data_IF_717300194799
#
_entry.id   IF_717300194799
#
_cell.length_a   1.000
_cell.length_b   1.000
_cell.length_c   1.000
_cell.angle_alpha   90.00
_cell.angle_beta   90.00
_cell.angle_gamma   90.00
#
_symmetry.space_group_name_H-M   'P 1'
#
loop_
_entity.id
_entity.type
_entity.pdbx_description
1 polymer ?
#
# COMPACT_ATOMS: atom_id res chain seq x y z
N UNK A 1 -4.38 -2.28 -8.13
CA UNK A 1 -3.43 -1.53 -7.63
C UNK A 1 -1.94 -1.11 -7.89
N UNK A 2 -1.36 -2.97 -7.82
CA UNK A 2 -0.26 -3.17 -8.44
C UNK A 2 0.80 -2.71 -9.51
N UNK A 3 -0.16 -2.43 -10.45
CA UNK A 3 0.63 -1.80 -11.69
C UNK A 3 0.11 -0.21 -12.01
N UNK A 4 -1.11 0.07 -11.64
CA UNK A 4 -1.31 1.56 -11.13
C UNK A 4 -0.40 1.87 -10.25
N UNK A 5 0.11 1.68 -8.95
CA UNK A 5 0.81 2.30 -7.61
C UNK A 5 2.08 2.37 -8.58
N UNK A 6 3.26 0.95 -8.81
CA UNK A 6 4.29 1.23 -9.81
C UNK A 6 4.42 2.35 -10.90
N UNK A 7 3.00 2.90 -11.09
CA UNK A 7 3.46 3.80 -12.03
C UNK A 7 3.56 4.82 -11.91
N UNK A 8 2.99 5.22 -10.41
CA UNK A 8 3.31 6.63 -9.71
C UNK A 8 4.73 7.15 -9.45
N UNK A 9 5.24 8.39 -9.66
CA UNK A 9 6.54 8.62 -9.80
C UNK A 9 7.20 8.62 -8.11
N UNK A 10 6.29 8.78 -7.40
CA UNK A 10 6.97 8.59 -6.03
C UNK A 10 6.79 7.11 -5.43
N UNK A 11 6.55 6.17 -6.28
CA UNK A 11 6.13 4.95 -5.46
C UNK A 11 7.31 4.07 -5.76
N UNK A 12 8.00 3.53 -4.83
CA UNK A 12 9.30 2.74 -5.40
C UNK A 12 9.67 1.21 -4.90
N UNK A 13 8.98 1.04 -4.41
CA UNK A 13 8.25 -0.63 -3.99
C UNK A 13 6.72 -0.60 -4.06
N UNK A 14 5.70 -1.67 -4.73
CA UNK A 14 4.65 -2.02 -4.54
C UNK A 14 4.05 -3.71 -3.93
N UNK A 15 4.28 -4.46 -3.38
CA UNK A 15 4.10 -5.66 -3.18
C UNK A 15 2.89 -5.96 -2.47
N UNK A 16 2.20 -7.36 -3.29
CA UNK A 16 0.83 -7.49 -2.11
C UNK A 16 1.48 -9.30 -1.94
N UNK A 17 1.34 -9.19 -0.55
CA UNK A 17 1.75 -10.71 -0.36
C UNK A 17 0.61 -11.12 0.57
N UNK A 18 0.61 -12.41 0.40
CA UNK A 18 -0.25 -13.47 1.47
C UNK A 18 0.30 -13.93 2.55
N UNK A 19 -0.10 -13.86 3.72
CA UNK A 19 0.22 -14.77 4.79
C UNK A 19 0.23 -15.82 4.45
N UNK A 20 1.47 -17.18 4.77
CA UNK A 20 1.55 -18.10 4.51
C UNK A 20 1.21 -19.22 5.89
N UNK A 21 0.53 -18.41 6.69
CA UNK A 21 0.00 -19.30 8.01
C UNK A 21 -1.59 -18.55 8.11
N UNK A 22 -1.75 -17.81 7.14
CA UNK A 22 -3.21 -17.33 7.36
C UNK A 22 -3.84 -16.48 5.72
N UNK A 23 -4.47 -17.31 5.52
CA UNK A 23 -4.66 -17.21 3.84
C UNK A 23 -5.80 -15.49 3.74
N UNK A 24 -6.23 -15.25 4.48
CA UNK A 24 -7.07 -14.19 4.83
C UNK A 24 -6.49 -12.87 5.47
N UNK A 25 -5.47 -13.10 5.43
CA UNK A 25 -3.93 -12.00 6.12
C UNK A 25 -3.73 -11.66 4.59
N UNK A 26 -3.36 -10.21 4.36
CA UNK A 26 -2.39 -9.42 3.28
C UNK A 26 -1.96 -8.62 3.89
N UNK A 27 -0.54 -8.27 3.48
CA UNK A 27 0.57 -7.68 3.86
C UNK A 27 1.06 -6.94 2.61
N UNK A 28 0.83 -5.05 2.30
CA UNK A 28 1.29 -4.24 1.28
C UNK A 28 2.48 -3.98 1.46
N UNK A 29 3.43 -4.34 1.26
CA UNK A 29 4.69 -3.83 1.46
C UNK A 29 4.88 -2.62 0.09
N UNK A 30 4.86 -1.24 0.35
CA UNK A 30 4.57 -0.09 0.06
C UNK A 30 5.85 0.71 0.21
N UNK A 31 7.00 1.21 -0.34
CA UNK A 31 7.73 1.85 -0.63
C UNK A 31 7.69 3.21 -1.14
N UNK A 32 7.87 4.42 -0.76
CA UNK A 32 7.27 5.70 -0.97
C UNK A 32 8.58 6.61 -0.96
N UNK A 33 9.33 7.41 -1.89
CA UNK A 33 10.23 8.22 -1.75
C UNK A 33 9.93 9.27 -0.44
N UNK A 34 8.97 9.60 -0.06
CA UNK A 34 8.48 10.84 1.17
C UNK A 34 6.85 10.56 0.82
N UNK A 35 6.33 11.26 2.13
CA UNK A 35 5.39 11.00 3.20
C UNK A 35 4.43 11.80 1.94
N UNK A 36 4.55 12.60 1.17
CA UNK A 36 4.17 13.58 0.33
C UNK A 36 3.47 12.49 -0.96
N UNK A 37 3.77 12.05 -1.24
CA UNK A 37 4.00 10.99 -2.58
C UNK A 37 3.21 9.82 -1.62
N UNK A 38 3.07 9.18 -0.50
CA UNK A 38 2.26 8.10 -0.09
C UNK A 38 0.52 9.04 0.03
N UNK A 39 0.55 10.11 0.69
CA UNK A 39 -0.71 11.24 0.57
C UNK A 39 -1.40 11.15 -1.33
N UNK A 40 -0.42 11.53 -1.95
CA UNK A 40 -0.95 11.45 -3.11
C UNK A 40 -1.20 10.45 -3.91
N UNK A 41 -0.81 9.07 -3.44
CA UNK A 41 -0.82 7.59 -3.83
C UNK A 41 -2.39 7.31 -3.12
N UNK A 42 -3.33 8.08 -2.13
CA UNK A 42 -4.47 7.88 -1.52
C UNK A 42 -5.23 8.66 -2.13
N UNK A 43 -4.86 9.72 -2.96
CA UNK A 43 -5.84 10.95 -3.32
C UNK A 43 -6.03 10.54 -4.76
N UNK A 44 -5.49 9.62 -5.52
CA UNK A 44 -5.91 9.11 -6.62
C UNK A 44 -7.18 8.53 -7.24
N UNK A 45 -7.75 8.79 -7.73
CA UNK A 45 -9.13 8.58 -8.26
C UNK A 45 -9.58 6.78 -8.22
N UNK A 46 -7.65 5.69 -8.90
CA UNK A 46 -8.72 4.31 -8.52
C UNK A 46 -8.02 3.89 -6.94
N UNK A 47 -7.06 5.00 -6.68
CA UNK A 47 -7.50 4.34 -4.90
C UNK A 47 -8.67 4.57 -3.90
N UNK A 48 -9.25 5.52 -4.01
CA UNK A 48 -10.45 5.72 -3.60
C UNK A 48 -11.70 5.00 -4.27
N UNK A 49 -11.61 4.55 -5.56
CA UNK A 49 -12.43 3.51 -5.92
C UNK A 49 -12.70 2.62 -5.14
N UNK A 50 -11.27 1.77 -5.98
CA UNK A 50 -10.54 0.88 -5.39
C UNK A 50 -10.13 -0.04 -4.05
N UNK A 51 -9.60 0.55 -3.29
CA UNK A 51 -9.48 0.53 -2.21
C UNK A 51 -10.84 1.22 -1.05
N UNK A 52 -10.62 2.23 -0.95
CA UNK A 52 -11.61 2.97 -0.39
C UNK A 52 -13.31 2.45 -0.35
N UNK A 53 -13.66 2.60 -1.76
CA UNK A 53 -15.32 1.66 -1.59
C UNK A 53 -15.54 0.64 -1.66
N UNK A 54 -14.46 -0.15 -2.28
CA UNK A 54 -14.21 -1.92 -2.38
C UNK A 54 -13.72 -2.18 -1.80
N UNK A 55 -12.24 -2.44 -1.30
CA UNK A 55 -12.06 -3.08 -0.28
C UNK A 55 -12.10 -2.88 0.71
N UNK A 56 -11.86 -1.77 1.60
CA UNK A 56 -11.74 -1.36 3.18
C UNK A 56 -13.27 -2.09 3.67
N UNK A 57 -14.68 -2.00 3.04
CA UNK A 57 -15.54 -2.66 3.29
C UNK A 57 -15.92 -4.00 3.39
N UNK A 58 -14.74 -4.80 2.79
CA UNK A 58 -14.42 -6.53 3.03
C UNK A 58 -13.30 -6.60 3.95
N UNK A 59 -12.79 -5.60 4.44
CA UNK A 59 -11.49 -6.37 5.48
C UNK A 59 -12.58 -6.15 7.10
N UNK A 60 -11.75 -6.98 7.48
CA UNK A 60 -12.22 -7.42 9.08
C UNK A 60 -11.63 -6.53 9.41
N UNK A 61 -10.18 -6.09 9.50
CA UNK A 61 -8.97 -5.00 9.90
C UNK A 61 -8.18 -4.59 9.34
N UNK A 62 -8.56 -3.46 9.37
CA UNK A 62 -6.25 -3.25 8.73
C UNK A 62 -6.04 -1.91 9.71
N UNK A 63 -4.64 -2.44 9.48
CA UNK A 63 -3.83 -1.40 10.40
C UNK A 63 -2.36 -0.82 9.44
N UNK A 64 -2.63 0.73 8.94
CA UNK A 64 -0.91 1.13 8.43
C UNK A 64 -0.33 1.31 9.34
N UNK A 65 1.05 0.58 8.90
CA UNK A 65 2.33 0.99 9.82
C UNK A 65 3.21 1.55 8.68
N UNK A 66 4.07 2.74 9.76
CA UNK A 66 4.90 3.38 8.64
C UNK A 66 6.17 3.09 9.64
N UNK A 67 7.02 3.06 8.58
CA UNK A 67 8.90 2.69 9.75
C UNK A 67 9.58 3.15 7.68
N UNK A 68 11.12 3.82 9.30
CA UNK A 68 11.64 4.59 8.09
C UNK A 68 12.86 3.34 8.16
N UNK A 69 13.15 3.48 6.51
CA UNK A 69 14.67 2.58 6.29
C UNK A 69 16.23 2.74 6.64
N UNK A 70 16.50 1.93 7.20
CA UNK A 70 17.60 1.69 8.34
C UNK A 70 18.49 1.08 7.08
N UNK A 71 19.54 1.36 6.15
CA UNK A 71 20.34 1.09 5.61
C UNK A 71 21.66 0.73 6.37
N UNK A 72 22.69 -0.31 6.60
CA UNK A 72 23.80 -0.33 7.24
C UNK A 72 24.70 0.85 6.36
N UNK A 73 25.67 1.09 7.67
CA UNK A 73 26.86 2.12 6.81
C UNK A 73 27.87 1.67 6.09
#
# INVERSE_FOLDING_TARGET
>A
MVTLSRSEPGCLVYYVNRSQDDPRKFLLYEQYRSREDYEAHKATPYFQEKILNTVVPMLESRVPEFYDLIEPE
#
